data_IF_734587655429
#
_entry.id   IF_734587655429
#
_cell.length_a   1.000
_cell.length_b   1.000
_cell.length_c   1.000
_cell.angle_alpha   90.00
_cell.angle_beta   90.00
_cell.angle_gamma   90.00
#
_symmetry.space_group_name_H-M   'P 1'
#
loop_
_entity.id
_entity.type
_entity.pdbx_description
1 polymer ?
#
# COMPACT_ATOMS: atom_id res chain seq x y z
N UNK A 1 4.35 -18.67 14.52
CA UNK A 1 3.43 -17.75 13.91
C UNK A 1 3.75 -16.31 13.69
N UNK A 2 4.07 -16.52 11.97
CA UNK A 2 4.14 -14.51 12.02
C UNK A 2 3.28 -13.83 11.76
N UNK A 3 3.32 -12.89 13.24
CA UNK A 3 1.66 -12.05 13.05
C UNK A 3 1.61 -11.49 11.53
N UNK A 4 2.60 -11.11 10.81
CA UNK A 4 2.47 -10.23 9.77
C UNK A 4 2.18 -11.06 8.85
N UNK A 5 1.87 -12.33 8.95
CA UNK A 5 1.30 -12.98 7.85
C UNK A 5 -0.20 -13.61 8.09
N UNK A 6 -1.52 -13.46 7.51
CA UNK A 6 -2.54 -14.04 7.37
C UNK A 6 -2.47 -15.53 7.06
N UNK A 7 -1.74 -16.40 6.26
CA UNK A 7 -1.27 -17.28 5.79
C UNK A 7 0.28 -17.30 5.55
N UNK A 8 0.70 -18.64 5.29
CA UNK A 8 2.14 -18.43 4.77
C UNK A 8 2.43 -18.24 3.32
N UNK A 9 0.93 -17.75 2.27
CA UNK A 9 1.34 -17.46 1.05
C UNK A 9 0.87 -15.77 1.32
N UNK A 10 0.83 -15.52 2.63
CA UNK A 10 -0.06 -14.05 2.32
C UNK A 10 0.57 -13.31 3.43
N UNK A 11 1.64 -12.55 3.33
CA UNK A 11 2.52 -11.82 4.26
C UNK A 11 2.77 -10.87 4.34
N UNK A 12 2.83 -9.55 4.44
CA UNK A 12 3.27 -8.09 4.62
C UNK A 12 4.61 -7.73 4.56
N UNK A 13 5.42 -7.69 3.49
CA UNK A 13 6.97 -8.16 3.24
C UNK A 13 7.39 -6.70 3.04
N UNK A 14 8.42 -6.91 3.48
CA UNK A 14 9.18 -5.27 2.94
C UNK A 14 9.71 -5.34 1.62
N UNK A 15 10.07 -6.45 1.06
CA UNK A 15 10.40 -7.19 -0.22
C UNK A 15 9.15 -6.39 -1.23
N UNK A 16 8.26 -6.94 -1.11
CA UNK A 16 7.01 -6.27 -2.18
C UNK A 16 6.83 -4.89 -2.20
N UNK A 17 6.63 -4.38 -0.31
CA UNK A 17 6.99 -3.19 -0.95
C UNK A 17 7.72 -2.35 -1.56
N UNK A 18 8.93 -2.32 -1.29
CA UNK A 18 9.61 -1.90 -1.76
C UNK A 18 10.17 -2.03 -3.50
N UNK A 19 9.17 -3.33 -4.01
CA UNK A 19 9.13 -3.84 -5.24
C UNK A 19 8.22 -2.42 -6.15
N UNK A 20 6.94 -2.27 -5.10
CA UNK A 20 6.32 -0.85 -5.37
C UNK A 20 7.20 0.46 -5.78
N UNK A 21 7.72 0.36 -4.49
CA UNK A 21 8.88 1.31 -4.42
C UNK A 21 9.66 2.04 -5.93
N UNK A 22 10.34 0.76 -6.35
CA UNK A 22 11.37 0.60 -7.56
C UNK A 22 10.19 0.95 -8.74
N UNK A 23 9.26 0.12 -8.48
CA UNK A 23 7.99 0.65 -9.84
C UNK A 23 8.01 2.32 -9.97
N UNK A 24 7.36 3.09 -8.89
CA UNK A 24 7.00 4.10 -8.89
C UNK A 24 8.77 5.34 -9.25
N UNK A 25 9.47 4.46 -8.39
CA UNK A 25 10.92 5.36 -8.78
C UNK A 25 11.68 5.08 -10.14
N UNK A 26 11.06 4.41 -11.22
CA UNK A 26 11.37 3.63 -12.37
C UNK A 26 10.54 4.45 -13.33
N UNK A 27 9.10 4.61 -12.66
CA UNK A 27 8.23 5.66 -13.73
C UNK A 27 8.58 7.48 -13.76
N UNK A 28 9.57 7.62 -12.29
CA UNK A 28 9.74 8.39 -12.28
C UNK A 28 10.51 9.17 -12.51
N UNK A 29 11.83 8.14 -13.23
CA UNK A 29 13.03 8.78 -14.06
C UNK A 29 12.71 8.36 -15.57
N UNK A 30 11.17 7.81 -15.81
CA UNK A 30 10.87 7.31 -17.57
C UNK A 30 9.85 8.85 -18.09
N UNK A 31 9.37 9.70 -16.64
CA UNK A 31 9.03 10.84 -16.68
C UNK A 31 10.27 11.97 -17.13
N UNK A 32 11.00 11.60 -16.57
CA UNK A 32 12.04 12.71 -16.49
C UNK A 32 12.82 12.83 -17.60
N UNK A 33 13.05 11.78 -18.12
CA UNK A 33 13.25 11.60 -19.67
C UNK A 33 12.25 12.52 -21.06
N UNK A 34 11.02 12.44 -20.85
CA UNK A 34 10.08 12.80 -20.94
C UNK A 34 9.56 14.49 -20.84
N UNK A 35 10.58 15.21 -20.03
CA UNK A 35 10.50 16.50 -19.53
C UNK A 35 11.32 17.63 -20.34
N UNK A 36 11.42 16.73 -21.52
CA UNK A 36 12.17 17.73 -22.52
C UNK A 36 11.61 18.60 -23.02
N UNK A 37 10.12 18.98 -22.75
CA UNK A 37 8.93 19.45 -23.44
C UNK A 37 8.45 20.39 -21.91
N UNK A 38 8.54 21.90 -21.84
CA UNK A 38 7.50 22.85 -21.04
C UNK A 38 6.31 22.07 -20.92
N UNK A 39 5.90 20.69 -20.66
CA UNK A 39 4.84 20.50 -20.10
C UNK A 39 4.52 20.57 -18.54
N UNK A 40 3.23 21.45 -18.18
CA UNK A 40 3.17 21.80 -16.64
C UNK A 40 2.24 20.35 -15.92
N UNK A 41 1.83 19.60 -16.75
CA UNK A 41 1.60 17.93 -16.87
C UNK A 41 2.39 17.23 -15.92
N UNK A 42 3.73 17.49 -16.96
CA UNK A 42 4.70 15.88 -16.45
C UNK A 42 5.44 16.58 -15.37
N UNK A 43 5.39 18.00 -15.32
CA UNK A 43 6.14 18.64 -13.77
C UNK A 43 4.82 18.10 -12.62
N UNK A 44 3.47 18.07 -12.90
CA UNK A 44 2.87 17.91 -11.92
C UNK A 44 2.69 15.94 -11.12
N UNK A 45 2.81 15.96 -12.46
CA UNK A 45 3.27 14.19 -12.42
C UNK A 45 4.56 13.67 -11.86
N UNK A 46 5.56 14.11 -11.81
CA UNK A 46 6.80 14.04 -11.53
C UNK A 46 6.27 14.57 -9.70
N UNK A 47 5.95 15.64 -9.40
CA UNK A 47 5.85 16.01 -7.87
C UNK A 47 4.98 14.83 -7.49
N UNK A 48 3.53 14.42 -7.86
CA UNK A 48 3.17 13.00 -7.51
C UNK A 48 3.84 11.67 -7.53
N UNK A 49 4.34 11.44 -8.14
CA UNK A 49 5.99 10.47 -8.02
C UNK A 49 6.82 10.82 -6.90
N UNK A 50 7.47 12.29 -6.55
CA UNK A 50 7.93 12.04 -5.57
C UNK A 50 6.83 11.94 -4.67
N UNK A 51 5.85 12.14 -4.57
CA UNK A 51 5.07 12.34 -3.41
C UNK A 51 4.68 10.63 -3.37
N UNK A 52 4.30 10.17 -4.09
CA UNK A 52 3.76 8.59 -3.61
C UNK A 52 5.20 7.62 -3.55
N UNK A 53 6.80 7.97 -3.95
CA UNK A 53 7.73 7.86 -3.58
C UNK A 53 8.13 7.75 -2.03
N UNK A 54 7.78 9.44 -1.54
CA UNK A 54 8.21 9.21 -0.17
C UNK A 54 7.22 8.60 0.29
N UNK A 55 5.72 8.75 0.44
CA UNK A 55 4.92 7.31 0.90
C UNK A 55 4.99 6.17 1.21
N UNK A 56 5.98 5.79 0.32
CA UNK A 56 6.17 4.15 0.06
C UNK A 56 7.33 4.22 0.89
N UNK A 57 8.52 4.81 1.25
CA UNK A 57 9.11 4.69 2.18
C UNK A 57 8.87 4.96 3.31
N UNK A 58 7.60 5.54 3.70
CA UNK A 58 6.83 5.50 5.18
C UNK A 58 6.32 3.78 5.18
N UNK A 59 5.81 3.61 4.55
CA UNK A 59 4.89 2.31 4.14
C UNK A 59 6.02 0.93 4.56
N UNK A 60 7.64 1.16 4.00
CA UNK A 60 7.99 0.25 4.36
C UNK A 60 9.04 0.70 5.55
N UNK A 61 8.94 1.57 6.06
CA UNK A 61 8.98 1.76 7.72
C UNK A 61 8.01 1.05 8.46
N UNK A 62 6.92 1.55 8.74
CA UNK A 62 5.81 0.88 8.86
C UNK A 62 5.80 -0.11 9.30
N UNK A 63 6.09 -0.91 8.26
CA UNK A 63 6.08 -2.51 8.15
C UNK A 63 7.37 -2.94 9.04
N UNK A 64 8.41 -2.64 8.85
CA UNK A 64 9.62 -2.66 9.52
C UNK A 64 9.59 -2.61 10.70
N UNK A 65 8.97 -1.70 11.84
CA UNK A 65 8.39 -1.39 12.61
C UNK A 65 7.21 -2.11 13.17
N UNK A 66 6.58 -2.68 12.39
CA UNK A 66 5.09 -3.44 13.08
C UNK A 66 6.19 -5.06 13.03
N UNK A 67 7.13 -5.38 12.01
CA UNK A 67 7.74 -6.12 12.15
C UNK A 67 8.99 -6.43 13.61
N UNK A 68 9.33 -5.65 14.01
CA UNK A 68 10.42 -5.30 14.68
C UNK A 68 9.44 -5.71 16.40
N UNK A 69 8.24 -5.15 16.38
CA UNK A 69 7.71 -4.88 17.81
C UNK A 69 6.75 -6.40 17.98
N UNK A 70 6.46 -7.15 16.48
CA UNK A 70 6.04 -8.42 16.69
C UNK A 70 7.26 -9.81 16.84
N UNK A 71 8.57 -9.47 16.50
CA UNK A 71 9.54 -10.38 15.95
C UNK A 71 9.44 -10.94 17.48
N UNK A 72 9.50 -11.10 18.91
CA UNK A 72 9.49 -11.81 19.81
C UNK A 72 8.21 -12.20 20.76
N UNK A 73 7.22 -11.84 19.92
CA UNK A 73 5.83 -12.26 20.61
C UNK A 73 5.50 -13.57 20.38
N UNK A 74 5.10 -13.87 21.22
CA UNK A 74 4.24 -15.82 21.54
C UNK A 74 3.00 -15.60 20.96
N UNK A 75 2.27 -14.26 21.48
CA UNK A 75 0.58 -13.91 21.28
C UNK A 75 0.55 -12.39 21.20
N UNK A 76 -0.78 -12.16 21.23
CA UNK A 76 -1.13 -10.69 21.21
C UNK A 76 -1.11 -10.46 22.31
N UNK A 77 -1.32 -10.86 23.46
CA UNK A 77 -1.71 -11.14 25.07
C UNK A 77 -0.06 -10.28 25.70
N UNK A 78 0.63 -10.55 24.94
CA UNK A 78 2.07 -9.61 25.26
C UNK A 78 2.47 -8.52 24.99
N UNK A 79 1.47 -7.72 23.86
CA UNK A 79 1.96 -6.36 23.55
C UNK A 79 1.59 -5.30 24.46
N UNK A 80 2.20 -4.92 24.99
CA UNK A 80 2.29 -3.45 25.72
C UNK A 80 1.75 -2.36 25.33
N UNK A 81 2.24 -2.19 23.76
CA UNK A 81 1.80 -0.98 22.91
C UNK A 81 1.01 -0.94 21.95
N UNK A 82 -0.35 -1.31 22.18
CA UNK A 82 -1.03 -1.43 21.31
C UNK A 82 -1.71 0.22 20.96
N UNK A 83 -1.41 1.25 21.01
CA UNK A 83 -1.24 2.26 20.46
C UNK A 83 -0.60 2.92 19.09
N UNK A 84 0.35 2.42 19.66
CA UNK A 84 1.56 2.75 18.53
C UNK A 84 1.27 1.31 17.53
N UNK A 85 0.99 0.25 17.26
CA UNK A 85 0.63 -0.72 16.60
C UNK A 85 -0.66 -0.66 15.91
N UNK A 86 -1.83 0.29 16.49
CA UNK A 86 -2.90 0.98 15.83
C UNK A 86 -2.22 2.00 14.82
N UNK A 87 -1.74 3.05 15.55
CA UNK A 87 -1.15 4.06 14.75
C UNK A 87 -0.25 3.81 13.10
N UNK A 88 0.62 2.76 13.90
CA UNK A 88 1.62 2.39 12.25
C UNK A 88 0.83 1.25 11.37
N UNK A 89 -0.06 0.91 11.49
CA UNK A 89 -1.29 0.00 10.64
C UNK A 89 -1.81 1.04 9.78
N UNK A 90 -2.68 2.07 10.55
CA UNK A 90 -3.37 2.71 9.93
C UNK A 90 -2.50 4.11 8.99
N UNK A 91 -1.35 4.30 9.88
CA UNK A 91 -0.46 5.10 8.94
C UNK A 91 0.46 4.15 7.87
N UNK A 92 0.45 2.89 7.90
CA UNK A 92 0.61 1.99 6.56
C UNK A 92 -0.68 1.93 5.54
N UNK A 93 -1.67 1.72 5.49
CA UNK A 93 -2.82 1.82 4.74
C UNK A 93 -2.91 2.91 4.06
N UNK A 94 -3.22 3.96 4.82
CA UNK A 94 -3.57 5.10 4.22
C UNK A 94 -2.46 6.05 3.57
N UNK A 95 -1.22 5.33 3.91
CA UNK A 95 -0.28 5.88 2.63
C UNK A 95 0.17 4.78 1.10
N UNK A 96 -0.62 3.31 1.58
CA UNK A 96 -0.70 3.07 0.21
C UNK A 96 -2.05 3.54 -0.51
N UNK A 97 -2.85 3.56 0.32
CA UNK A 97 -3.95 4.52 -0.47
C UNK A 97 -3.50 5.91 -1.21
N UNK A 98 -3.14 6.67 -0.64
CA UNK A 98 -2.01 7.82 -1.24
C UNK A 98 -1.38 7.43 -2.30
N UNK A 99 -0.50 6.67 -2.42
CA UNK A 99 0.08 6.35 -3.24
C UNK A 99 -0.66 5.51 -4.11
N UNK A 100 -1.51 4.78 -4.04
CA UNK A 100 -2.39 4.20 -5.83
C UNK A 100 -3.73 5.72 -6.33
N UNK A 101 -3.39 6.69 -5.53
CA UNK A 101 -4.28 8.07 -5.68
C UNK A 101 -3.27 8.59 -6.45
N UNK A 102 -2.40 8.78 -6.30
CA UNK A 102 -0.87 9.85 -6.59
C UNK A 102 -0.74 9.03 -8.05
N UNK A 103 -0.43 7.51 -8.44
CA UNK A 103 -0.54 6.43 -9.47
C UNK A 103 -1.30 6.61 -10.58
N UNK A 104 -2.71 6.61 -9.88
CA UNK A 104 -4.08 6.95 -10.97
C UNK A 104 -3.80 8.61 -11.31
N UNK A 105 -3.54 9.67 -10.67
CA UNK A 105 -3.61 11.39 -11.35
C UNK A 105 -2.32 10.87 -12.40
N UNK A 106 -1.06 10.43 -12.32
CA UNK A 106 -0.01 10.20 -12.86
C UNK A 106 -0.74 9.65 -14.49
N UNK A 107 -1.15 8.50 -14.14
CA UNK A 107 -1.88 7.96 -15.39
C UNK A 107 -2.90 8.74 -16.20
N UNK A 108 -3.68 10.01 -15.47
CA UNK A 108 -4.59 10.27 -16.44
C UNK A 108 -3.87 11.79 -17.09
N UNK A 109 -3.37 12.44 -16.02
CA UNK A 109 -2.02 13.09 -16.59
C UNK A 109 -1.02 12.77 -18.08
N UNK A 110 -0.83 11.38 -17.97
CA UNK A 110 0.07 10.74 -18.80
C UNK A 110 -1.39 10.74 -19.84
N UNK A 111 -2.06 9.95 -20.03
CA UNK A 111 -3.26 9.99 -21.24
C UNK A 111 -3.88 11.09 -21.64
N UNK A 112 -3.82 12.34 -20.81
CA UNK A 112 -4.15 13.42 -21.15
C UNK A 112 -3.10 14.45 -22.12
N UNK A 113 -1.82 13.96 -21.81
CA UNK A 113 -0.30 14.48 -22.63
C UNK A 113 -0.35 13.47 -23.27
N UNK A 114 -1.06 12.84 -23.84
CA UNK A 114 -0.33 11.46 -25.12
C UNK A 114 0.41 10.66 -25.16
N UNK A 115 1.04 10.12 -23.81
CA UNK A 115 2.15 9.67 -22.93
C UNK A 115 1.66 7.90 -23.09
N UNK A 116 1.44 7.31 -23.91
CA UNK A 116 0.70 6.04 -24.06
C UNK A 116 1.68 4.90 -23.11
N UNK A 117 2.88 5.42 -23.38
CA UNK A 117 4.10 4.11 -22.81
C UNK A 117 4.21 4.07 -21.51
N UNK A 118 4.07 6.13 -20.82
CA UNK A 118 4.17 5.92 -19.64
C UNK A 118 2.25 5.51 -18.74
N UNK A 119 1.22 5.35 -19.32
CA UNK A 119 -0.06 4.84 -19.64
C UNK A 119 -0.10 3.30 -19.18
N UNK A 120 0.98 2.50 -20.49
CA UNK A 120 0.82 1.29 -20.15
C UNK A 120 1.36 0.97 -19.42
N UNK A 121 3.36 1.81 -19.03
CA UNK A 121 3.84 0.81 -17.42
C UNK A 121 2.81 1.15 -16.49
N UNK A 122 1.97 2.16 -16.01
CA UNK A 122 1.43 2.48 -15.31
C UNK A 122 0.20 1.31 -14.94
N UNK A 123 -0.66 1.07 -16.20
CA UNK A 123 -1.62 0.12 -16.08
C UNK A 123 -1.18 -1.34 -15.80
N UNK A 124 -0.30 -1.88 -16.26
CA UNK A 124 0.58 -3.11 -16.34
C UNK A 124 1.34 -3.42 -14.69
N UNK A 125 1.34 -2.30 -13.55
CA UNK A 125 2.39 -2.42 -12.62
C UNK A 125 0.86 -2.06 -11.48
N UNK A 126 0.06 -1.09 -11.55
CA UNK A 126 -0.98 -1.16 -10.84
C UNK A 126 -1.45 -2.37 -9.81
N UNK A 127 -1.93 -3.29 -10.70
CA UNK A 127 -2.30 -4.72 -9.86
C UNK A 127 -1.42 -4.73 -8.76
N UNK A 128 -0.44 -4.66 -8.84
CA UNK A 128 1.00 -5.34 -7.87
C UNK A 128 0.61 -4.67 -6.91
N UNK A 129 0.41 -2.84 -6.91
CA UNK A 129 0.16 -2.65 -5.82
C UNK A 129 -0.99 -2.58 -4.89
N UNK A 130 -2.11 -2.56 -6.23
CA UNK A 130 -3.39 -3.41 -5.40
C UNK A 130 -3.51 -4.41 -4.47
N UNK A 131 -2.38 -5.55 -5.54
CA UNK A 131 -2.31 -6.82 -4.37
C UNK A 131 -1.19 -6.57 -2.85
N UNK A 132 -1.12 -5.34 -2.63
CA UNK A 132 -0.60 -4.96 -1.41
C UNK A 132 -1.18 -4.32 -0.49
N UNK A 133 -1.76 -3.56 -1.03
CA UNK A 133 -3.04 -3.17 -0.42
C UNK A 133 -4.36 -3.84 0.11
N UNK A 134 -4.49 -4.88 -0.35
CA UNK A 134 -5.30 -5.93 0.17
C UNK A 134 -4.91 -7.15 1.38
N UNK A 135 -3.68 -7.37 0.72
CA UNK A 135 -2.52 -8.14 1.88
C UNK A 135 -2.56 -7.28 3.04
N UNK A 136 -2.29 -5.89 3.32
CA UNK A 136 -2.09 -4.75 4.04
C UNK A 136 -3.40 -5.11 5.06
N UNK A 137 -4.10 -5.20 3.81
CA UNK A 137 -6.00 -4.88 4.23
C UNK A 137 -6.09 -5.92 5.31
N UNK A 138 -5.85 -7.26 4.83
CA UNK A 138 -6.35 -8.59 5.71
C UNK A 138 -5.46 -8.73 6.86
N UNK A 139 -3.82 -8.07 6.78
CA UNK A 139 -3.35 -8.28 7.79
C UNK A 139 -3.74 -7.12 8.70
N UNK A 140 -4.23 -6.07 8.69
CA UNK A 140 -4.44 -4.97 9.05
C UNK A 140 -5.77 -5.31 10.48
N UNK A 141 -6.94 -6.69 9.61
CA UNK A 141 -8.03 -6.81 10.22
C UNK A 141 -7.64 -7.77 11.17
N UNK A 142 -6.88 -8.70 10.81
CA UNK A 142 -5.90 -9.73 11.78
C UNK A 142 -5.79 -9.36 12.92
N UNK A 143 -5.04 -8.41 13.04
CA UNK A 143 -4.14 -7.41 13.94
C UNK A 143 -5.37 -6.88 14.73
N UNK A 144 -6.65 -6.19 14.41
CA UNK A 144 -7.13 -5.86 14.81
C UNK A 144 -8.05 -6.58 15.65
N UNK A 145 -8.47 -7.47 15.02
CA UNK A 145 -9.09 -8.61 16.04
C UNK A 145 -8.69 -9.51 17.15
N UNK A 146 -7.38 -9.25 16.74
CA UNK A 146 -6.70 -10.26 17.89
C UNK A 146 -5.87 -9.36 19.13
N UNK A 147 -6.17 -7.48 18.90
CA UNK A 147 -5.17 -6.57 20.22
C UNK A 147 -6.41 -7.16 21.60
N UNK A 148 -5.46 -7.27 22.28
CA UNK A 148 -6.48 -7.34 24.01
C UNK A 148 -7.34 -6.27 24.44
N UNK A 149 -7.07 -5.21 24.02
CA UNK A 149 -7.96 -4.06 24.06
C UNK A 149 -7.63 -2.84 23.32
N UNK A 150 -8.82 -2.47 23.06
CA UNK A 150 -8.70 -1.38 21.74
C UNK A 150 -9.58 -0.18 22.09
N UNK A 151 -9.27 0.63 22.13
CA UNK A 151 -10.28 2.10 22.57
C UNK A 151 -11.10 1.95 21.16
N UNK A 152 -12.51 2.78 21.55
CA UNK A 152 -13.65 2.71 21.07
C UNK A 152 -13.27 3.68 19.16
N UNK A 153 -12.42 4.72 19.79
CA UNK A 153 -11.64 5.66 19.11
C UNK A 153 -10.58 4.78 17.66
N UNK A 154 -9.51 3.99 18.87
CA UNK A 154 -8.97 3.13 17.74
C UNK A 154 -9.14 2.70 16.93
N UNK A 155 -10.38 1.80 17.53
CA UNK A 155 -11.49 0.72 16.98
C UNK A 155 -11.82 1.48 15.15
N UNK A 156 -12.33 2.58 15.69
CA UNK A 156 -12.79 3.53 14.42
C UNK A 156 -12.24 3.80 13.55
N UNK A 157 -10.48 4.41 14.24
CA UNK A 157 -9.33 3.92 13.11
C UNK A 157 -9.25 3.17 12.19
N UNK A 158 -9.14 2.26 12.85
CA UNK A 158 -9.08 0.76 11.97
C UNK A 158 -9.82 0.58 11.07
N UNK A 159 -10.69 0.62 11.41
CA UNK A 159 -12.29 0.27 10.37
C UNK A 159 -12.24 0.97 9.31
N UNK A 160 -12.03 2.27 9.66
CA UNK A 160 -11.94 3.37 8.36
C UNK A 160 -10.76 3.03 7.47
N UNK A 161 -9.31 3.21 7.78
CA UNK A 161 -8.81 2.73 7.03
C UNK A 161 -7.81 1.13 6.53
N UNK A 162 -8.62 0.23 7.56
CA UNK A 162 -9.04 -1.42 6.46
C UNK A 162 -10.26 -1.56 5.84
N UNK A 163 -10.99 -0.51 5.74
CA UNK A 163 -12.19 -0.42 4.86
C UNK A 163 -11.66 0.24 3.28
N UNK A 164 -11.19 1.76 3.96
CA UNK A 164 -10.66 2.55 2.71
C UNK A 164 -9.90 1.91 1.86
N UNK A 165 -8.94 1.14 2.41
CA UNK A 165 -7.61 0.60 1.67
C UNK A 165 -8.16 -0.47 1.10
N UNK A 166 -9.14 -1.70 1.48
CA UNK A 166 -9.86 -2.44 0.81
C UNK A 166 -10.79 -2.47 -0.36
N UNK A 167 -10.98 -1.46 0.12
CA UNK A 167 -12.23 -0.86 -1.05
C UNK A 167 -11.66 0.07 -2.63
N UNK A 168 -10.15 0.63 -2.10
CA UNK A 168 -9.54 1.51 -3.20
C UNK A 168 -8.93 0.81 -3.95
N UNK A 169 -8.45 -0.76 -3.32
CA UNK A 169 -7.70 -1.75 -4.45
C UNK A 169 -8.72 -2.43 -5.37
N UNK A 170 -9.90 -2.46 -5.24
CA UNK A 170 -11.18 -2.85 -6.07
C UNK A 170 -11.24 -2.19 -7.61
N UNK A 171 -10.79 -0.86 -6.95
CA UNK A 171 -10.61 -0.20 -8.24
C UNK A 171 -10.05 -0.56 -9.51
N UNK A 172 -9.03 -1.16 -9.52
CA UNK A 172 -8.10 -1.37 -10.68
C UNK A 172 -8.13 -3.04 -11.00
N UNK A 173 -8.76 -4.15 -9.99
CA UNK A 173 -8.51 -5.14 -10.07
C UNK A 173 -10.03 -5.55 -10.75
N UNK A 174 -9.92 -7.16 -11.60
CA UNK A 174 -11.00 -7.95 -12.04
C UNK A 174 -11.48 -8.34 -11.27
N UNK A 175 -12.61 -8.56 -10.80
CA UNK A 175 -13.10 -9.58 -9.60
C UNK A 175 -12.62 -10.67 -9.78
N UNK A 176 -12.28 -11.61 -10.46
CA UNK A 176 -11.37 -12.50 -10.81
C UNK A 176 -9.75 -12.66 -10.04
N UNK A 177 -9.25 -11.10 -10.27
CA UNK A 177 -7.81 -10.77 -10.17
C UNK A 177 -8.16 -10.84 -8.41
N UNK A 178 -8.72 -10.25 -8.51
CA UNK A 178 -9.59 -9.80 -6.69
C UNK A 178 -9.66 -10.68 -5.61
N UNK A 179 -9.95 -11.96 -6.11
CA UNK A 179 -11.03 -12.97 -5.62
C UNK A 179 -9.44 -13.69 -5.46
N UNK A 180 -8.64 -14.42 -6.65
CA UNK A 180 -7.59 -15.37 -6.07
C UNK A 180 -6.35 -13.90 -5.14
N UNK A 181 -6.28 -12.76 -5.17
CA UNK A 181 -5.60 -12.10 -3.85
C UNK A 181 -5.95 -12.33 -2.39
N UNK A 182 -7.60 -12.48 -2.32
CA UNK A 182 -8.54 -12.92 -1.18
C UNK A 182 -8.25 -14.00 -0.69
N UNK A 183 -8.24 -15.13 -1.67
CA UNK A 183 -8.52 -16.83 -1.61
C UNK A 183 -7.51 -17.06 -1.24
N UNK A 184 -6.29 -16.49 -1.51
CA UNK A 184 -4.62 -16.86 -1.93
C UNK A 184 -4.16 -16.67 -0.31
N UNK A 185 -4.87 -15.62 0.04
CA UNK A 185 -4.47 -15.06 1.56
C UNK A 185 -5.18 -15.91 2.53
N UNK A 186 -6.69 -16.44 2.32
CA UNK A 186 -7.54 -17.14 2.96
C UNK A 186 -7.49 -18.49 3.01
N UNK A 187 -6.67 -19.25 2.13
CA UNK A 187 -6.55 -20.68 1.73
C UNK A 187 -5.06 -20.40 2.60
#
# INVERSE_FOLDING_TARGET
MNILCFSDRCCLSEDEASKVLDVVSTLLTFLRRHSTKIDNAIHTAMRDLEAARNAMYRVVGGIRALRSRFKNLRSFDELTDVESVVNTVVNVLNRLVEVRNLIQRVRDEAESSGLSDVVQYVDSHVPMLDGVIIKASLIGLRIALNLPKVSRDDSGKLASAIGTAFFASLLSLHEDVFRKYVDGCLD
#
